data_IF_758101928878
#
_entry.id   IF_758101928878
#
_cell.length_a   1.000
_cell.length_b   1.000
_cell.length_c   1.000
_cell.angle_alpha   90.00
_cell.angle_beta   90.00
_cell.angle_gamma   90.00
#
_symmetry.space_group_name_H-M   'P 1'
#
loop_
_entity.id
_entity.type
_entity.pdbx_description
1 polymer ?
#
# COMPACT_ATOMS: atom_id res chain seq x y z
N UNK A 1 -6.05 -10.25 5.29
CA UNK A 1 -4.83 -9.91 5.96
C UNK A 1 -4.69 -8.60 7.05
N UNK A 2 -4.65 -8.90 7.86
CA UNK A 2 -3.99 -7.74 8.71
C UNK A 2 -2.54 -7.88 8.83
N UNK A 3 -2.04 -6.36 9.03
CA UNK A 3 -0.44 -6.26 8.92
C UNK A 3 -0.12 -4.81 10.01
N UNK A 4 0.73 -4.95 10.70
CA UNK A 4 1.27 -3.88 11.14
C UNK A 4 2.00 -2.71 10.99
N UNK A 5 1.11 -1.52 10.93
CA UNK A 5 1.46 -0.39 10.84
C UNK A 5 2.56 0.44 12.02
N UNK A 6 3.98 1.08 11.62
CA UNK A 6 4.84 1.84 12.56
C UNK A 6 4.98 2.79 12.12
N UNK A 7 4.31 3.98 12.27
CA UNK A 7 5.38 5.12 12.65
C UNK A 7 6.24 6.04 12.86
N UNK A 8 7.27 6.70 12.60
CA UNK A 8 8.49 6.62 13.82
C UNK A 8 8.34 8.46 13.38
N UNK A 9 8.25 9.09 14.76
CA UNK A 9 8.70 10.41 14.69
C UNK A 9 9.51 11.01 15.98
N UNK A 10 10.19 11.03 15.47
CA UNK A 10 11.80 11.39 16.75
C UNK A 10 11.58 10.11 17.45
N UNK A 11 11.74 10.33 18.70
CA UNK A 11 11.45 9.36 19.91
C UNK A 11 9.97 9.09 20.04
N UNK A 12 9.31 9.05 19.06
CA UNK A 12 7.40 8.97 19.43
C UNK A 12 7.75 7.84 18.66
N UNK A 13 6.66 6.77 18.71
CA UNK A 13 6.58 5.56 17.83
C UNK A 13 5.09 5.55 18.20
N UNK A 14 4.10 5.39 16.87
CA UNK A 14 2.62 4.89 17.24
C UNK A 14 2.89 3.68 16.57
N UNK A 15 1.62 2.70 16.44
CA UNK A 15 1.45 1.93 16.18
C UNK A 15 0.16 1.29 16.42
N UNK A 16 -0.56 0.95 15.09
CA UNK A 16 -1.71 0.64 14.64
C UNK A 16 -1.86 -0.76 13.45
N UNK A 17 -3.02 -1.52 13.22
CA UNK A 17 -3.37 -2.50 12.81
C UNK A 17 -3.82 -2.20 11.47
N UNK A 18 -3.05 -2.41 10.28
CA UNK A 18 -4.20 -1.59 9.16
C UNK A 18 -4.52 -3.51 8.52
N UNK A 19 -5.34 -3.42 7.66
CA UNK A 19 -5.91 -4.07 6.70
C UNK A 19 -6.26 -4.36 5.37
N UNK A 20 -5.79 -5.14 4.80
CA UNK A 20 -5.66 -5.34 3.40
C UNK A 20 -6.12 -6.88 2.62
N UNK A 21 -7.35 -6.60 1.73
CA UNK A 21 -8.23 -7.09 1.18
C UNK A 21 -7.88 -7.27 -0.47
N UNK A 22 -7.01 -8.43 -1.04
CA UNK A 22 -6.79 -8.84 -2.45
C UNK A 22 -8.48 -9.00 -3.01
N UNK A 23 -8.55 -7.79 -4.02
CA UNK A 23 -9.67 -8.23 -4.64
C UNK A 23 -9.45 -8.63 -6.03
N UNK A 24 -8.98 -8.43 -6.36
CA UNK A 24 -8.22 -8.88 -8.02
C UNK A 24 -6.57 -8.68 -8.44
N UNK A 25 -6.17 -9.81 -9.26
CA UNK A 25 -4.64 -9.40 -9.62
C UNK A 25 -4.64 -10.36 -11.18
N UNK A 26 -3.56 -9.54 -11.42
CA UNK A 26 -3.17 -10.29 -12.64
C UNK A 26 -1.48 -10.11 -13.43
N UNK A 27 -0.82 -10.68 -14.38
CA UNK A 27 0.44 -10.18 -14.44
C UNK A 27 0.93 -8.87 -14.24
N UNK A 28 1.46 -8.73 -13.12
CA UNK A 28 2.04 -7.56 -12.92
C UNK A 28 1.44 -6.18 -12.36
N UNK A 29 -0.06 -6.76 -11.80
CA UNK A 29 -0.88 -5.75 -11.54
C UNK A 29 -1.69 -6.51 -10.26
N UNK A 30 -2.02 -5.92 -9.13
CA UNK A 30 -3.05 -5.88 -7.98
C UNK A 30 -4.04 -4.97 -8.31
N UNK A 31 -5.56 -5.13 -7.65
CA UNK A 31 -6.60 -4.64 -6.99
C UNK A 31 -6.74 -4.76 -5.89
N UNK A 32 -6.82 -3.82 -4.80
CA UNK A 32 -6.98 -4.26 -3.29
C UNK A 32 -7.54 -3.54 -2.53
N UNK A 33 -8.18 -3.39 -1.51
CA UNK A 33 -8.88 -2.81 -0.56
C UNK A 33 -7.61 -2.15 0.70
N UNK A 34 -7.54 -1.50 1.41
CA UNK A 34 -6.58 -1.34 2.40
C UNK A 34 -7.38 -0.09 3.48
N UNK A 35 -7.60 -0.73 4.81
CA UNK A 35 -8.16 0.05 5.55
C UNK A 35 -6.95 0.20 6.86
N UNK A 36 -7.32 1.44 7.42
CA UNK A 36 -6.15 1.95 8.34
C UNK A 36 -6.80 3.01 9.73
N UNK A 37 -6.87 3.05 10.62
CA UNK A 37 -6.81 4.53 11.30
C UNK A 37 -8.07 4.70 11.36
N UNK A 38 -9.25 4.36 10.37
CA UNK A 38 -10.65 4.89 9.81
C UNK A 38 -10.73 5.92 8.61
N UNK A 39 -9.45 4.99 7.64
CA UNK A 39 -9.24 5.63 6.06
C UNK A 39 -9.35 4.37 5.82
N UNK A 40 -10.62 4.66 4.54
CA UNK A 40 -10.56 3.24 3.58
C UNK A 40 -9.80 3.48 2.15
N UNK A 41 -9.04 2.91 1.50
CA UNK A 41 -8.27 3.02 -0.21
C UNK A 41 -8.40 2.13 -0.24
N UNK A 42 -9.41 2.25 -1.92
CA UNK A 42 -9.21 1.35 -3.19
C UNK A 42 -8.06 1.60 -4.00
N UNK A 43 -7.47 0.95 -3.95
CA UNK A 43 -6.23 1.09 -4.32
C UNK A 43 -5.71 -0.45 -6.01
N UNK A 44 -5.33 0.51 -7.16
CA UNK A 44 -4.62 -0.43 -8.18
C UNK A 44 -3.14 0.06 -8.19
N UNK A 45 -2.68 -0.99 -8.00
CA UNK A 45 -1.02 -0.98 -8.02
C UNK A 45 -0.31 -2.00 -9.26
N UNK A 46 0.69 -1.96 -9.36
CA UNK A 46 1.17 -2.78 -10.68
C UNK A 46 2.53 -1.62 -11.26
N UNK A 47 2.70 -2.59 -12.61
CA UNK A 47 3.69 -2.28 -12.99
C UNK A 47 3.79 -1.55 -14.63
N UNK A 48 3.51 -0.47 -15.01
CA UNK A 48 4.20 -0.16 -16.75
C UNK A 48 5.72 -0.27 -17.02
N UNK A 49 5.54 -0.26 -17.91
CA UNK A 49 7.15 0.30 -19.22
C UNK A 49 8.42 0.49 -17.99
N UNK A 50 8.16 1.53 -17.67
CA UNK A 50 8.40 2.91 -16.38
C UNK A 50 9.64 2.67 -15.55
N UNK A 51 8.09 1.82 -14.89
CA UNK A 51 8.87 1.68 -13.16
C UNK A 51 7.28 1.14 -12.61
N UNK A 52 7.16 0.74 -11.36
CA UNK A 52 5.48 0.83 -10.52
C UNK A 52 5.27 1.93 -10.00
N UNK A 53 3.26 1.72 -10.48
CA UNK A 53 2.58 2.71 -10.15
C UNK A 53 1.60 2.46 -8.92
N UNK A 54 1.01 3.72 -8.22
CA UNK A 54 -0.08 3.24 -7.48
C UNK A 54 -1.29 4.12 -8.09
N UNK A 55 -2.35 3.80 -8.15
CA UNK A 55 -3.41 4.64 -8.17
C UNK A 55 -4.23 4.10 -6.98
N UNK A 56 -5.25 5.57 -6.36
CA UNK A 56 -6.25 5.18 -5.13
C UNK A 56 -7.40 6.44 -5.58
N UNK A 57 -8.03 5.56 -6.81
CA UNK A 57 -9.04 6.39 -7.11
C UNK A 57 -10.08 7.19 -6.52
N UNK A 58 -10.43 6.75 -5.59
CA UNK A 58 -11.06 7.08 -4.36
C UNK A 58 -10.92 8.72 -3.85
N UNK A 59 -9.42 8.43 -3.46
CA UNK A 59 -9.21 9.71 -3.17
C UNK A 59 -8.53 10.74 -4.28
N UNK A 60 -8.58 10.49 -5.35
CA UNK A 60 -7.88 11.16 -6.98
C UNK A 60 -6.45 11.26 -6.85
N UNK A 61 -5.72 10.11 -6.36
CA UNK A 61 -4.23 9.51 -6.39
C UNK A 61 -3.80 9.23 -7.41
N UNK A 62 -2.91 9.70 -8.29
CA UNK A 62 -1.75 8.49 -9.02
C UNK A 62 -0.53 8.81 -8.98
N UNK A 63 0.25 8.12 -8.28
CA UNK A 63 2.09 7.99 -8.55
C UNK A 63 2.91 7.51 -8.82
N UNK A 64 3.77 6.90 -9.19
CA UNK A 64 5.35 6.31 -9.21
C UNK A 64 5.20 5.70 -8.00
N UNK A 65 5.76 4.67 -7.94
CA UNK A 65 6.52 3.93 -6.49
C UNK A 65 7.96 3.35 -6.89
N UNK A 66 8.55 3.11 -5.86
CA UNK A 66 9.69 1.79 -5.91
C UNK A 66 9.32 0.31 -5.81
N UNK A 67 10.51 -0.09 -5.65
CA UNK A 67 9.68 -1.68 -5.32
C UNK A 67 8.53 -1.70 -4.13
N UNK A 68 7.64 -2.29 -4.26
CA UNK A 68 6.66 -2.84 -3.51
C UNK A 68 7.12 -2.91 -2.03
N UNK A 69 8.67 -3.36 -2.19
CA UNK A 69 8.80 -3.63 -0.72
C UNK A 69 9.90 -2.61 -0.17
N UNK A 70 9.60 -1.77 -0.63
CA UNK A 70 10.50 -0.45 -0.22
C UNK A 70 9.30 0.81 0.30
N UNK A 71 9.20 0.08 1.65
CA UNK A 71 8.49 1.11 2.73
C UNK A 71 8.80 2.51 2.85
N UNK A 72 10.24 2.49 2.80
CA UNK A 72 10.87 4.06 3.08
C UNK A 72 10.25 5.25 1.91
N UNK A 73 11.00 4.50 0.75
CA UNK A 73 10.69 5.44 -0.64
C UNK A 73 9.09 5.69 -0.83
N UNK A 74 8.52 4.37 -0.68
CA UNK A 74 6.97 4.52 -0.79
C UNK A 74 6.23 5.41 0.25
N UNK A 75 6.48 5.55 1.21
CA UNK A 75 5.96 6.41 2.24
C UNK A 75 6.48 7.73 2.33
N UNK A 76 7.82 8.05 1.89
CA UNK A 76 7.84 9.26 1.74
C UNK A 76 7.08 10.30 0.32
N UNK A 77 7.40 8.92 -0.96
CA UNK A 77 6.27 10.01 -1.83
C UNK A 77 4.76 10.05 -1.76
N UNK A 78 4.61 9.00 -1.09
CA UNK A 78 2.72 9.20 -0.43
C UNK A 78 2.42 10.24 0.37
N UNK A 79 3.44 10.03 1.41
CA UNK A 79 3.73 11.52 2.30
C UNK A 79 3.15 13.04 1.62
N UNK A 80 3.93 13.28 0.34
CA UNK A 80 3.77 14.52 -0.43
C UNK A 80 1.95 14.58 -0.81
N UNK A 81 1.14 13.34 -0.67
CA UNK A 81 0.28 13.46 -1.49
C UNK A 81 -1.09 13.19 -0.54
N UNK A 82 -0.54 12.68 0.84
CA UNK A 82 -1.72 11.83 1.88
C UNK A 82 -1.24 12.31 3.25
N UNK A 83 -1.93 12.26 3.73
CA UNK A 83 -1.52 12.52 5.43
C UNK A 83 -0.30 10.81 5.73
N UNK A 84 0.66 11.62 6.70
CA UNK A 84 1.94 10.31 6.74
C UNK A 84 1.31 9.49 7.47
N UNK A 85 0.31 9.43 8.14
CA UNK A 85 -0.08 8.15 8.73
C UNK A 85 -0.66 7.28 8.01
N UNK A 86 -1.31 7.59 7.20
CA UNK A 86 -2.18 7.26 5.75
C UNK A 86 -1.24 6.65 4.71
N UNK A 87 -0.18 6.86 4.57
CA UNK A 87 0.90 7.10 3.34
C UNK A 87 1.77 5.88 4.57
N UNK A 88 2.08 5.77 5.47
CA UNK A 88 2.44 4.54 6.10
C UNK A 88 1.64 3.41 6.53
N UNK A 89 0.25 3.45 6.44
CA UNK A 89 -0.74 2.45 6.34
C UNK A 89 -0.42 1.75 4.65
N UNK A 90 -0.33 2.69 3.79
CA UNK A 90 -0.94 2.57 2.18
C UNK A 90 0.67 1.69 2.08
N UNK A 91 2.02 2.20 2.39
CA UNK A 91 2.96 1.82 2.00
C UNK A 91 3.23 0.53 2.55
N UNK A 92 3.07 0.03 4.04
CA UNK A 92 2.94 -0.60 3.96
C UNK A 92 2.24 -2.11 3.57
N UNK A 93 0.94 -1.74 3.92
CA UNK A 93 0.00 -2.69 3.03
C UNK A 93 0.59 -3.33 1.72
N UNK A 94 1.06 -2.48 0.69
CA UNK A 94 2.03 -3.24 -0.68
C UNK A 94 3.05 -4.14 -0.51
N UNK A 95 3.44 -4.05 0.63
CA UNK A 95 4.88 -5.12 1.04
C UNK A 95 4.02 -6.46 0.66
N UNK A 96 2.06 -6.87 1.21
CA UNK A 96 1.90 -7.77 1.31
C UNK A 96 0.73 -8.34 0.19
N UNK A 97 1.14 -7.65 -1.12
CA UNK A 97 0.47 -7.88 -2.46
C UNK A 97 1.17 -8.75 -3.11
N UNK A 98 2.48 -8.97 -3.01
CA UNK A 98 2.77 -10.45 -3.75
C UNK A 98 2.35 -11.30 -3.29
N UNK A 99 2.58 -11.95 -1.83
CA UNK A 99 2.39 -13.12 -0.94
C UNK A 99 1.23 -13.25 -0.84
N UNK A 100 0.07 -12.15 -0.90
CA UNK A 100 -1.34 -13.06 -0.71
C UNK A 100 -1.65 -13.21 -2.08
N UNK A 101 -1.50 -12.65 -3.47
CA UNK A 101 -1.60 -12.98 -4.94
C UNK A 101 -1.27 -14.63 -4.82
N UNK A 102 -0.15 -15.21 -4.59
CA UNK A 102 0.74 -16.40 -4.56
C UNK A 102 -0.18 -17.03 -3.85
N UNK A 103 -0.70 -16.55 -3.06
CA UNK A 103 -1.46 -17.57 -1.97
C UNK A 103 -2.95 -17.85 -2.15
N UNK A 104 -3.63 -16.85 -3.34
CA UNK A 104 -4.57 -17.31 -3.83
C UNK A 104 -4.50 -17.67 -5.06
N UNK A 105 -3.74 -17.99 -5.81
CA UNK A 105 -3.07 -18.95 -7.16
C UNK A 105 -3.22 -20.32 -6.96
N UNK A 106 -2.97 -20.77 -5.59
CA UNK A 106 -2.73 -22.29 -5.13
C UNK A 106 -4.46 -23.32 -4.54
N UNK A 107 -4.88 -22.65 -5.04
CA UNK A 107 -6.50 -23.09 -4.94
C UNK A 107 -7.22 -23.87 -6.57
#
# INVERSE_FOLDING_TARGET
MEYNCILRHGSRRETWTGRLILLGRGPGWYEAEIDGRGTYFHILAGRHKYGNYLCIPNHDIGCELSDFSDIFWNEERLSHLIRKVDAVTVATGLVHLPALADKQGKN
#
